data_IF_770290844311
#
_entry.id   IF_770290844311
#
_cell.length_a   1.000
_cell.length_b   1.000
_cell.length_c   1.000
_cell.angle_alpha   90.00
_cell.angle_beta   90.00
_cell.angle_gamma   90.00
#
_symmetry.space_group_name_H-M   'P 1'
#
loop_
_entity.id
_entity.type
_entity.pdbx_description
1 polymer ?
#
# COMPACT_ATOMS: atom_id res chain seq x y z
N UNK A 1 14.18 -13.70 -69.42
CA UNK A 1 13.16 -14.12 -67.73
C UNK A 1 13.93 -13.79 -66.95
N UNK A 2 14.45 -12.84 -66.41
CA UNK A 2 13.45 -11.41 -65.96
C UNK A 2 12.39 -11.71 -64.69
N UNK A 3 11.99 -11.60 -63.88
CA UNK A 3 12.67 -10.62 -62.71
C UNK A 3 12.25 -11.63 -61.64
N UNK A 4 13.21 -11.44 -60.28
CA UNK A 4 13.77 -10.07 -59.41
C UNK A 4 12.68 -8.98 -58.77
N UNK A 5 12.89 -9.21 -57.09
CA UNK A 5 12.50 -8.21 -56.03
C UNK A 5 11.58 -8.88 -54.64
N UNK A 6 12.43 -9.04 -53.63
CA UNK A 6 11.88 -8.18 -52.52
C UNK A 6 10.83 -8.64 -51.69
N UNK A 7 10.79 -9.37 -50.42
CA UNK A 7 10.11 -8.89 -49.37
C UNK A 7 10.49 -7.60 -48.82
N UNK A 8 8.74 -6.71 -49.05
CA UNK A 8 8.77 -5.46 -48.24
C UNK A 8 8.70 -5.67 -46.74
N UNK A 9 9.78 -5.17 -45.56
CA UNK A 9 9.23 -4.37 -44.73
C UNK A 9 8.27 -3.88 -44.17
N UNK A 10 7.57 -4.36 -43.02
CA UNK A 10 6.97 -3.56 -42.59
C UNK A 10 6.88 -2.92 -41.50
N UNK A 11 8.01 -2.04 -41.79
CA UNK A 11 8.34 -1.02 -40.09
C UNK A 11 6.99 0.03 -40.19
N UNK A 12 6.42 -0.10 -39.74
CA UNK A 12 5.49 1.44 -39.43
C UNK A 12 5.00 1.55 -37.70
N UNK A 13 5.36 2.26 -37.06
CA UNK A 13 5.11 2.02 -35.57
C UNK A 13 3.51 3.14 -35.84
N UNK A 14 3.24 3.21 -37.03
CA UNK A 14 1.88 3.95 -36.61
C UNK A 14 0.45 2.58 -36.61
N UNK A 15 1.05 1.53 -36.73
CA UNK A 15 -0.24 0.59 -36.65
C UNK A 15 -0.33 0.11 -35.41
N UNK A 16 0.10 -0.21 -34.66
CA UNK A 16 0.08 -0.18 -33.04
C UNK A 16 -1.05 1.18 -32.38
N UNK A 17 -1.04 1.80 -32.49
CA UNK A 17 -1.31 3.49 -32.23
C UNK A 17 -2.88 3.00 -32.97
N UNK A 18 -3.16 2.52 -34.23
CA UNK A 18 -4.46 2.89 -34.84
C UNK A 18 -5.29 1.42 -33.73
N UNK A 19 -5.14 0.56 -33.42
CA UNK A 19 -5.30 -0.56 -32.91
C UNK A 19 -6.22 0.34 -31.25
N UNK A 20 -5.25 1.06 -30.50
CA UNK A 20 -5.83 1.38 -29.63
C UNK A 20 -6.45 2.48 -29.49
N UNK A 21 -6.55 3.33 -30.72
CA UNK A 21 -7.54 4.67 -30.80
C UNK A 21 -9.23 4.31 -31.26
N UNK A 22 -8.99 2.94 -31.65
CA UNK A 22 -10.35 2.39 -32.87
C UNK A 22 -10.87 2.35 -31.53
N UNK A 23 -10.90 1.59 -30.72
CA UNK A 23 -11.47 1.31 -29.26
C UNK A 23 -12.68 2.46 -28.51
N UNK A 24 -12.00 4.09 -28.48
CA UNK A 24 -12.64 4.69 -27.86
C UNK A 24 -13.57 6.00 -28.79
N UNK A 25 -13.59 5.45 -29.77
CA UNK A 25 -14.37 6.56 -30.56
C UNK A 25 -15.96 5.81 -31.35
N UNK A 26 -16.89 5.32 -29.69
CA UNK A 26 -18.52 5.40 -30.54
C UNK A 26 -19.27 6.41 -29.46
N UNK A 27 -20.36 7.03 -30.37
CA UNK A 27 -20.72 8.21 -29.81
C UNK A 27 -21.58 7.92 -28.16
N UNK A 28 -21.33 8.04 -27.47
CA UNK A 28 -22.64 8.38 -26.32
C UNK A 28 -23.96 8.97 -26.28
N UNK A 29 -23.91 10.06 -27.47
CA UNK A 29 -24.57 10.93 -26.78
C UNK A 29 -25.83 11.37 -28.07
N UNK A 30 -26.60 10.08 -28.51
CA UNK A 30 -27.85 10.21 -28.67
C UNK A 30 -28.50 10.60 -28.19
N UNK A 31 -29.30 12.13 -28.49
CA UNK A 31 -30.57 12.49 -28.12
C UNK A 31 -31.36 12.01 -28.25
N UNK A 32 -31.94 11.46 -26.94
CA UNK A 32 -33.43 10.65 -27.47
C UNK A 32 -33.76 10.02 -25.58
N UNK A 33 -34.65 10.79 -24.71
CA UNK A 33 -35.09 10.46 -23.77
C UNK A 33 -35.47 8.86 -23.89
N UNK A 34 -35.45 8.07 -22.90
CA UNK A 34 -35.76 6.94 -22.91
C UNK A 34 -37.36 6.76 -22.65
N UNK A 35 -37.78 6.26 -22.97
CA UNK A 35 -39.23 5.64 -23.76
C UNK A 35 -39.78 5.23 -22.22
N UNK A 36 -40.54 6.16 -21.43
CA UNK A 36 -41.76 5.56 -20.10
C UNK A 36 -40.71 6.34 -18.73
N UNK A 37 -39.54 7.32 -18.84
CA UNK A 37 -39.28 7.51 -17.50
C UNK A 37 -39.79 8.70 -17.12
N UNK A 38 -40.95 9.26 -16.34
CA UNK A 38 -41.10 9.97 -16.17
C UNK A 38 -40.43 11.18 -15.33
N UNK A 39 -39.45 11.82 -16.00
CA UNK A 39 -38.46 12.80 -15.45
C UNK A 39 -39.20 13.82 -14.39
N UNK A 40 -40.28 14.55 -14.68
CA UNK A 40 -40.76 15.36 -13.51
C UNK A 40 -40.93 14.66 -12.13
N UNK A 41 -40.73 13.57 -12.07
CA UNK A 41 -41.34 12.77 -10.86
C UNK A 41 -39.91 12.24 -10.54
N UNK A 42 -38.81 12.03 -11.42
CA UNK A 42 -37.50 11.73 -11.28
C UNK A 42 -36.62 12.50 -10.59
N UNK A 43 -37.14 14.24 -10.96
CA UNK A 43 -36.45 15.61 -10.57
C UNK A 43 -37.08 16.05 -9.20
N UNK A 44 -38.67 15.67 -8.93
CA UNK A 44 -38.61 15.78 -7.37
C UNK A 44 -38.39 15.12 -6.33
N UNK A 45 -38.23 13.74 -6.77
CA UNK A 45 -37.70 12.90 -5.64
C UNK A 45 -36.08 13.28 -5.62
N UNK A 46 -35.36 13.55 -6.28
CA UNK A 46 -34.11 13.97 -6.17
C UNK A 46 -34.13 15.51 -5.12
N UNK A 47 -35.00 16.27 -5.61
CA UNK A 47 -35.22 17.61 -4.54
C UNK A 47 -35.44 17.17 -2.89
N UNK A 48 -36.61 15.76 -2.82
CA UNK A 48 -36.53 15.60 -1.11
C UNK A 48 -35.81 14.26 -1.14
N UNK A 49 -34.45 13.97 -1.22
CA UNK A 49 -33.97 13.17 -1.06
C UNK A 49 -34.42 11.85 -1.07
N UNK A 50 -35.28 11.64 -1.05
CA UNK A 50 -36.15 10.07 -1.14
C UNK A 50 -35.57 8.77 -2.19
N UNK A 51 -35.23 8.41 -1.54
CA UNK A 51 -34.66 7.07 -2.24
C UNK A 51 -35.73 6.27 -3.19
N UNK A 52 -36.39 5.81 -2.13
CA UNK A 52 -37.36 5.14 -2.82
C UNK A 52 -38.70 5.52 -3.58
N UNK A 53 -38.49 7.17 -3.92
CA UNK A 53 -39.49 7.56 -4.85
C UNK A 53 -38.63 7.60 -6.27
N UNK A 54 -37.60 7.67 -5.92
CA UNK A 54 -36.02 7.78 -7.21
C UNK A 54 -36.31 6.35 -7.58
N UNK A 55 -36.42 5.60 -6.68
CA UNK A 55 -36.49 4.03 -7.13
C UNK A 55 -37.83 3.57 -8.09
N UNK A 56 -38.67 4.45 -7.92
CA UNK A 56 -40.49 4.32 -8.45
C UNK A 56 -40.33 4.74 -9.72
N UNK A 57 -39.89 5.88 -9.63
CA UNK A 57 -40.13 7.13 -11.06
C UNK A 57 -39.24 6.10 -11.76
N UNK A 58 -38.29 5.29 -11.72
CA UNK A 58 -37.31 4.68 -12.96
C UNK A 58 -38.11 3.17 -13.53
N UNK A 59 -39.31 2.80 -12.79
CA UNK A 59 -39.84 1.05 -13.39
C UNK A 59 -40.71 2.03 -13.95
N UNK A 60 -41.07 1.57 -15.28
CA UNK A 60 -41.94 1.83 -16.51
C UNK A 60 -43.05 0.71 -16.13
N UNK A 61 -44.47 1.06 -15.91
CA UNK A 61 -45.30 0.06 -15.52
C UNK A 61 -45.74 -1.03 -16.83
N UNK A 62 -45.29 -2.21 -16.71
CA UNK A 62 -46.49 -3.55 -17.79
C UNK A 62 -45.16 -3.63 -18.87
N UNK A 63 -44.55 -4.31 -18.47
CA UNK A 63 -44.19 -5.75 -19.58
C UNK A 63 -43.51 -6.79 -19.05
N UNK A 64 -44.16 -8.10 -18.67
CA UNK A 64 -43.39 -8.74 -18.68
C UNK A 64 -42.92 -9.73 -19.81
N UNK A 65 -41.58 -9.98 -19.75
CA UNK A 65 -40.76 -10.36 -20.83
C UNK A 65 -39.65 -11.49 -20.26
N UNK A 66 -39.61 -12.62 -20.73
CA UNK A 66 -39.14 -13.53 -20.20
C UNK A 66 -37.77 -13.57 -21.20
N UNK A 67 -36.73 -13.13 -20.82
CA UNK A 67 -35.49 -13.32 -21.29
C UNK A 67 -34.51 -14.20 -20.35
N UNK A 68 -34.01 -15.05 -20.12
CA UNK A 68 -33.11 -15.93 -19.48
C UNK A 68 -31.77 -15.05 -20.10
N UNK A 69 -31.56 -14.33 -19.45
CA UNK A 69 -29.87 -13.78 -19.02
C UNK A 69 -29.57 -14.41 -17.30
N UNK A 70 -28.97 -15.27 -17.58
CA UNK A 70 -28.32 -15.31 -16.02
C UNK A 70 -27.40 -14.28 -15.58
N UNK A 71 -27.73 -13.36 -15.49
CA UNK A 71 -27.41 -12.13 -14.70
C UNK A 71 -26.93 -13.03 -12.54
N UNK A 72 -25.80 -13.53 -13.10
CA UNK A 72 -25.44 -13.77 -11.68
C UNK A 72 -25.93 -12.47 -10.48
N UNK A 73 -26.63 -12.51 -9.27
CA UNK A 73 -26.44 -11.79 -8.48
C UNK A 73 -25.27 -11.15 -7.90
N UNK A 74 -25.41 -9.83 -8.24
CA UNK A 74 -24.25 -9.12 -8.14
C UNK A 74 -24.63 -8.01 -7.12
N UNK A 75 -26.10 -7.90 -6.56
CA UNK A 75 -26.22 -6.51 -6.07
C UNK A 75 -27.34 -7.08 -4.91
N UNK A 76 -25.95 -7.94 -4.16
CA UNK A 76 -25.99 -8.39 -2.83
C UNK A 76 -24.74 -8.45 -1.85
N UNK A 77 -23.90 -7.53 -2.64
CA UNK A 77 -22.67 -7.22 -1.58
C UNK A 77 -22.43 -5.58 -1.85
N UNK A 78 -23.39 -5.23 -1.01
CA UNK A 78 -22.71 -3.37 -0.45
C UNK A 78 -22.67 -4.20 0.91
N UNK A 79 -21.32 -4.82 0.65
CA UNK A 79 -20.73 -4.46 2.27
C UNK A 79 -20.18 -3.50 2.49
N UNK A 80 -20.49 -2.70 3.23
CA UNK A 80 -20.18 -1.36 3.90
C UNK A 80 -19.23 -1.85 4.72
N UNK A 81 -17.62 -1.87 4.08
CA UNK A 81 -16.52 -2.76 4.28
C UNK A 81 -15.89 -1.39 5.17
N UNK A 82 -16.10 -1.55 6.11
CA UNK A 82 -15.61 0.03 7.26
C UNK A 82 -14.14 -1.47 7.90
N UNK A 83 -13.06 -1.22 7.26
CA UNK A 83 -11.99 -1.55 7.73
C UNK A 83 -11.10 -1.00 8.59
N UNK A 84 -10.84 -1.42 9.89
CA UNK A 84 -10.82 -0.76 10.86
C UNK A 84 -9.36 -1.56 11.10
N UNK A 85 -7.95 -0.80 10.43
CA UNK A 85 -7.00 -1.15 10.41
C UNK A 85 -6.30 -1.24 11.57
N UNK A 86 -5.68 -2.23 13.09
CA UNK A 86 -5.40 -2.10 14.40
C UNK A 86 -3.92 -2.35 13.82
N UNK A 87 -3.30 -2.07 12.74
CA UNK A 87 -1.76 -2.14 12.53
C UNK A 87 -0.76 -2.08 14.19
N UNK A 88 -0.66 -0.55 14.54
CA UNK A 88 0.20 0.05 15.47
C UNK A 88 -0.38 -0.83 17.22
N UNK A 89 -1.37 -1.24 17.17
CA UNK A 89 -1.73 -2.30 18.81
C UNK A 89 -0.43 -3.36 18.45
N UNK A 90 -0.84 -3.79 17.68
CA UNK A 90 0.47 -5.30 17.32
C UNK A 90 1.43 -5.40 18.19
N UNK A 91 2.04 -4.55 17.67
CA UNK A 91 3.99 -3.76 17.77
C UNK A 91 4.00 -3.52 19.40
N UNK A 92 3.06 -2.73 20.07
CA UNK A 92 3.02 -2.12 21.35
C UNK A 92 3.08 -3.37 22.34
N UNK A 93 2.02 -4.82 21.54
CA UNK A 93 1.45 -5.67 22.77
C UNK A 93 2.86 -6.83 22.54
N UNK A 94 3.38 -6.93 21.56
CA UNK A 94 4.64 -7.30 21.60
C UNK A 94 5.83 -7.07 22.39
N UNK A 95 6.07 -5.43 21.90
CA UNK A 95 6.95 -5.01 22.98
C UNK A 95 6.78 -4.69 24.81
N UNK A 96 5.73 -4.76 25.41
CA UNK A 96 4.91 -4.80 26.31
C UNK A 96 5.68 -5.95 26.62
N UNK A 97 5.15 -7.30 26.18
CA UNK A 97 5.06 -8.60 26.18
C UNK A 97 6.91 -8.55 26.35
N UNK A 98 7.50 -8.63 25.19
CA UNK A 98 9.08 -9.13 25.80
C UNK A 98 9.75 -8.56 26.64
N UNK A 99 9.31 -6.87 26.96
CA UNK A 99 9.75 -6.57 27.87
C UNK A 99 9.26 -6.54 29.18
N UNK A 100 8.31 -7.56 29.35
CA UNK A 100 7.72 -7.78 31.09
C UNK A 100 8.67 -9.13 30.79
N UNK A 101 8.73 -10.02 30.04
CA UNK A 101 9.44 -11.08 30.21
C UNK A 101 11.09 -10.96 30.19
N UNK A 102 11.59 -10.10 29.74
CA UNK A 102 12.90 -9.88 29.83
C UNK A 102 12.68 -9.56 31.79
N UNK A 103 12.51 -8.46 31.80
CA UNK A 103 12.73 -7.56 33.34
C UNK A 103 12.24 -9.15 34.47
N UNK A 104 11.53 -9.70 34.48
CA UNK A 104 11.33 -11.36 34.82
C UNK A 104 12.08 -12.17 34.86
N UNK A 105 12.58 -12.40 34.04
CA UNK A 105 13.83 -13.29 33.91
C UNK A 105 15.05 -12.86 34.89
N UNK A 106 15.44 -11.47 34.39
CA UNK A 106 16.77 -11.07 34.71
C UNK A 106 16.61 -11.07 36.48
N UNK A 107 15.64 -10.20 36.60
CA UNK A 107 15.24 -10.20 38.21
C UNK A 107 15.37 -11.64 38.99
N UNK A 108 14.74 -12.13 38.53
CA UNK A 108 15.30 -14.02 38.99
C UNK A 108 16.32 -13.79 38.70
N UNK A 109 17.37 -14.11 37.42
CA UNK A 109 18.61 -14.21 37.92
C UNK A 109 19.56 -13.98 38.88
N UNK A 110 19.24 -12.35 38.63
CA UNK A 110 20.13 -11.74 39.84
C UNK A 110 19.77 -12.14 41.21
N UNK A 111 18.49 -12.20 41.65
CA UNK A 111 18.05 -12.56 43.22
C UNK A 111 18.46 -14.15 43.13
N UNK A 112 18.47 -15.19 42.51
CA UNK A 112 18.97 -16.57 42.36
C UNK A 112 20.77 -16.61 42.80
N UNK A 113 21.62 -15.48 41.55
CA UNK A 113 22.64 -15.37 42.30
C UNK A 113 23.37 -14.76 43.36
N UNK A 114 22.63 -13.91 44.00
CA UNK A 114 22.93 -13.30 45.01
C UNK A 114 22.50 -14.01 46.31
N UNK A 115 21.69 -14.83 46.27
CA UNK A 115 21.43 -15.89 47.27
C UNK A 115 22.02 -16.90 47.37
N UNK A 116 23.30 -17.36 45.82
CA UNK A 116 23.52 -18.05 45.95
C UNK A 116 25.62 -17.36 46.62
N UNK A 117 25.12 -16.53 46.52
CA UNK A 117 26.81 -16.06 46.50
C UNK A 117 26.44 -15.15 48.52
N UNK A 118 25.72 -15.62 48.54
CA UNK A 118 25.10 -15.28 50.34
C UNK A 118 24.91 -14.24 50.65
N UNK A 119 24.62 -12.95 49.53
CA UNK A 119 24.18 -11.53 50.01
C UNK A 119 23.14 -10.99 50.90
N UNK A 120 23.61 -9.94 51.60
CA UNK A 120 22.05 -9.55 52.75
C UNK A 120 20.98 -9.05 51.82
N UNK A 121 19.86 -9.37 52.42
CA UNK A 121 18.48 -9.08 50.79
C UNK A 121 17.99 -7.88 50.69
N UNK A 122 18.82 -6.63 51.87
CA UNK A 122 19.05 -5.24 51.43
C UNK A 122 19.74 -4.52 50.37
N UNK A 123 20.75 -5.37 49.82
CA UNK A 123 22.00 -5.05 48.54
C UNK A 123 21.51 -5.85 47.95
N UNK A 124 20.30 -7.07 47.95
CA UNK A 124 19.88 -7.77 46.50
C UNK A 124 18.62 -7.18 45.92
N UNK A 125 17.65 -5.99 46.73
CA UNK A 125 16.64 -5.27 46.53
C UNK A 125 17.36 -4.32 45.88
N UNK A 126 18.46 -3.68 46.20
CA UNK A 126 18.99 -2.14 45.47
C UNK A 126 19.47 -2.77 44.22
N UNK A 127 20.65 -4.27 44.27
CA UNK A 127 20.76 -4.55 42.84
C UNK A 127 19.53 -4.14 41.49
N UNK A 128 18.80 -5.42 42.43
CA UNK A 128 17.32 -5.43 41.23
C UNK A 128 17.05 -3.63 40.58
N UNK A 129 17.14 -3.67 41.46
CA UNK A 129 15.75 -2.02 41.17
C UNK A 129 17.15 -1.34 40.05
N UNK A 130 18.35 -1.40 40.76
CA UNK A 130 19.34 -0.81 39.86
C UNK A 130 19.51 -1.23 38.16
N UNK A 131 19.41 -2.72 37.86
CA UNK A 131 19.70 -3.35 37.11
C UNK A 131 18.13 -2.68 36.40
N UNK A 132 17.01 -3.15 37.02
CA UNK A 132 15.54 -2.73 36.11
C UNK A 132 15.30 -1.81 35.93
N UNK A 133 16.01 -0.45 36.18
CA UNK A 133 16.33 0.84 35.62
C UNK A 133 17.14 1.23 34.36
N UNK A 134 18.31 -0.06 34.72
CA UNK A 134 19.47 0.40 33.74
C UNK A 134 18.58 -0.21 32.25
N UNK A 135 18.12 -1.54 32.61
CA UNK A 135 17.52 -2.56 31.53
C UNK A 135 16.48 -1.23 30.84
N UNK A 136 15.79 -0.43 31.47
CA UNK A 136 14.60 0.14 30.63
C UNK A 136 15.25 1.70 30.20
N UNK A 137 16.24 2.01 30.64
CA UNK A 137 16.78 3.02 29.93
C UNK A 137 17.66 2.43 28.64
N UNK A 138 18.29 1.36 29.06
CA UNK A 138 18.94 0.89 27.62
C UNK A 138 17.87 0.57 26.35
N UNK A 139 17.10 -0.27 26.94
CA UNK A 139 16.13 -0.09 25.62
C UNK A 139 15.45 1.14 25.24
N UNK A 140 14.91 1.77 26.25
CA UNK A 140 14.34 3.13 25.46
C UNK A 140 15.37 3.94 24.51
N UNK A 141 16.72 3.97 25.47
CA UNK A 141 17.83 4.44 24.37
C UNK A 141 17.70 3.60 23.05
N UNK A 142 17.92 2.52 23.18
CA UNK A 142 18.36 1.54 22.11
C UNK A 142 16.95 1.63 20.86
N UNK A 143 15.88 1.58 21.20
CA UNK A 143 14.86 1.79 20.08
C UNK A 143 15.21 3.44 19.49
N UNK A 144 15.33 4.49 20.61
CA UNK A 144 15.76 5.73 19.92
C UNK A 144 16.61 5.95 19.05
N UNK A 145 17.59 5.69 19.33
CA UNK A 145 18.92 5.43 18.24
C UNK A 145 18.46 4.76 17.00
N UNK A 146 17.91 3.70 17.28
CA UNK A 146 17.86 2.53 15.89
C UNK A 146 16.46 3.75 14.99
N UNK A 147 15.33 4.12 15.93
CA UNK A 147 14.47 4.91 14.96
C UNK A 147 15.14 6.02 14.36
N UNK A 148 16.30 6.82 14.88
CA UNK A 148 16.50 7.49 14.47
C UNK A 148 17.91 7.33 13.07
N UNK A 149 18.25 6.19 12.78
CA UNK A 149 18.72 6.06 11.98
C UNK A 149 18.30 5.25 11.31
N UNK A 150 17.37 4.94 10.90
CA UNK A 150 16.61 4.44 10.23
C UNK A 150 15.66 5.40 9.62
N UNK A 151 15.33 6.42 10.22
CA UNK A 151 15.03 7.81 9.35
C UNK A 151 15.78 8.50 8.68
N UNK A 152 17.63 8.51 9.08
CA UNK A 152 18.66 8.99 8.61
C UNK A 152 18.54 8.44 7.66
N UNK A 153 18.89 7.21 7.41
CA UNK A 153 18.97 5.97 6.40
C UNK A 153 18.09 5.99 5.53
N UNK A 154 16.74 6.05 5.46
CA UNK A 154 15.40 6.20 4.55
C UNK A 154 15.78 7.37 3.68
N UNK A 155 15.62 8.27 4.51
CA UNK A 155 16.24 9.93 4.00
C UNK A 155 17.44 10.03 2.68
N UNK A 156 19.16 8.51 3.30
CA UNK A 156 19.65 9.45 2.91
C UNK A 156 19.87 8.39 1.26
N UNK A 157 18.94 6.86 1.32
CA UNK A 157 18.80 6.48 0.09
C UNK A 157 17.12 6.96 -0.70
N UNK A 158 16.62 7.72 0.46
CA UNK A 158 15.65 8.65 -1.25
C UNK A 158 16.58 9.77 -1.90
N UNK A 159 17.20 9.97 -1.43
CA UNK A 159 18.03 11.54 -2.06
C UNK A 159 19.16 10.66 -2.62
N UNK A 160 19.51 9.21 -2.62
CA UNK A 160 20.53 8.56 -3.96
C UNK A 160 19.35 8.34 -4.98
N UNK A 161 18.63 7.63 -4.51
CA UNK A 161 17.06 7.48 -5.60
C UNK A 161 16.80 8.20 -6.35
N UNK A 162 16.65 9.64 -5.95
CA UNK A 162 16.03 11.04 -6.55
C UNK A 162 17.41 11.10 -7.33
N UNK A 163 18.64 11.26 -7.14
CA UNK A 163 19.73 11.24 -7.96
C UNK A 163 20.25 10.58 -9.56
N UNK A 164 19.80 9.00 -8.77
CA UNK A 164 19.91 8.28 -9.91
C UNK A 164 18.90 8.18 -10.88
N UNK A 165 17.23 8.69 -10.97
CA UNK A 165 16.79 8.97 -11.60
C UNK A 165 16.93 10.16 -12.61
N UNK A 166 17.02 11.52 -11.54
CA UNK A 166 18.01 12.58 -13.11
C UNK A 166 19.16 12.26 -13.70
N UNK A 167 19.61 11.38 -13.38
CA UNK A 167 21.43 10.85 -14.12
C UNK A 167 21.24 9.86 -14.65
N UNK A 168 20.72 8.80 -14.53
CA UNK A 168 20.50 7.83 -14.85
C UNK A 168 19.07 7.17 -15.43
N UNK A 169 17.84 7.77 -16.30
CA UNK A 169 17.00 7.69 -15.97
C UNK A 169 16.76 6.10 -17.08
N UNK A 170 17.27 5.65 -18.06
CA UNK A 170 17.42 4.80 -18.60
C UNK A 170 17.57 3.09 -18.13
N UNK A 171 19.02 3.26 -16.66
CA UNK A 171 19.25 2.67 -16.06
C UNK A 171 17.99 1.77 -14.94
N UNK A 172 17.59 3.24 -14.07
CA UNK A 172 16.35 2.92 -13.33
C UNK A 172 15.33 1.82 -14.02
N UNK A 173 14.99 2.30 -15.26
CA UNK A 173 13.38 1.94 -16.21
C UNK A 173 14.06 0.50 -16.10
N UNK A 174 15.01 0.21 -16.66
CA UNK A 174 15.75 -1.51 -17.00
C UNK A 174 15.54 -2.01 -15.30
N UNK A 175 15.67 -1.66 -14.42
CA UNK A 175 15.74 -1.88 -13.08
C UNK A 175 14.36 -2.45 -12.59
N UNK A 176 13.33 -1.84 -12.71
CA UNK A 176 12.07 -1.55 -12.12
C UNK A 176 11.08 -2.39 -13.31
N UNK A 177 12.01 -3.13 -14.76
CA UNK A 177 11.39 -4.06 -15.42
C UNK A 177 11.53 -5.04 -15.08
N UNK A 178 12.76 -5.42 -14.96
CA UNK A 178 13.55 -6.20 -14.18
C UNK A 178 12.87 -6.76 -12.94
N UNK A 179 12.36 -6.08 -11.85
CA UNK A 179 11.62 -6.04 -10.38
C UNK A 179 10.10 -6.66 -10.56
N UNK A 180 9.62 -6.19 -11.76
CA UNK A 180 8.60 -6.55 -12.70
C UNK A 180 8.52 -8.11 -12.71
N UNK A 181 8.93 -8.34 -14.01
CA UNK A 181 9.48 -9.75 -14.89
C UNK A 181 9.73 -10.84 -13.37
N UNK A 182 10.76 -10.88 -12.41
CA UNK A 182 11.22 -11.26 -11.59
C UNK A 182 10.05 -12.21 -10.15
N UNK A 183 9.92 -10.96 -9.98
CA UNK A 183 9.18 -10.68 -8.50
C UNK A 183 7.52 -10.87 -8.81
N UNK A 184 6.74 -10.17 -9.57
CA UNK A 184 5.48 -10.99 -10.30
C UNK A 184 4.91 -11.61 -11.34
N UNK A 185 6.03 -11.94 -12.51
CA UNK A 185 6.29 -12.56 -13.70
C UNK A 185 4.87 -12.20 -14.51
N UNK A 186 5.38 -10.26 -14.92
CA UNK A 186 4.91 -9.66 -15.73
C UNK A 186 5.45 -9.85 -16.88
N UNK A 187 4.70 -9.79 -18.04
CA UNK A 187 5.42 -9.80 -19.36
C UNK A 187 6.24 -8.76 -19.97
N UNK A 188 7.39 -8.47 -20.69
CA UNK A 188 8.27 -7.67 -21.41
C UNK A 188 7.61 -6.46 -21.22
N UNK A 189 6.50 -6.63 -22.29
CA UNK A 189 5.84 -5.38 -22.98
C UNK A 189 4.34 -4.71 -21.96
N UNK A 190 4.25 -5.75 -21.57
CA UNK A 190 3.03 -5.08 -19.59
C UNK A 190 4.21 -4.46 -18.67
N UNK A 191 5.45 -4.93 -18.43
CA UNK A 191 6.40 -4.24 -17.33
C UNK A 191 6.71 -2.94 -18.47
N UNK A 192 7.34 -2.78 -19.82
CA UNK A 192 7.74 -1.91 -19.87
C UNK A 192 6.78 -0.66 -20.15
N UNK A 193 5.57 -1.22 -20.60
CA UNK A 193 4.29 -0.22 -20.43
C UNK A 193 3.99 0.51 -19.19
N UNK A 194 3.74 -0.15 -17.84
CA UNK A 194 3.72 0.14 -16.54
C UNK A 194 4.89 0.84 -16.37
N UNK A 195 5.88 1.03 -16.65
CA UNK A 195 7.41 1.83 -16.06
C UNK A 195 7.24 3.13 -16.98
N UNK A 196 6.64 2.80 -17.69
CA UNK A 196 6.73 4.28 -18.79
C UNK A 196 5.63 5.26 -18.41
N UNK A 197 4.32 4.85 -17.75
CA UNK A 197 3.63 5.34 -16.93
C UNK A 197 3.68 5.98 -15.95
N UNK A 198 4.51 5.18 -14.85
CA UNK A 198 4.85 5.50 -13.79
C UNK A 198 5.74 6.40 -13.50
N UNK A 199 6.95 6.62 -14.47
CA UNK A 199 7.92 6.91 -14.41
C UNK A 199 7.43 9.01 -15.09
N UNK A 200 6.24 8.74 -15.81
CA UNK A 200 6.16 10.61 -15.92
C UNK A 200 5.78 10.96 -14.72
N UNK A 201 5.40 10.14 -13.33
CA UNK A 201 4.71 10.72 -12.01
C UNK A 201 6.65 10.58 -11.18
N UNK A 202 6.98 11.74 -11.03
CA UNK A 202 8.42 11.15 -10.32
C UNK A 202 8.63 10.91 -8.89
N UNK A 203 7.59 11.90 -8.22
CA UNK A 203 6.98 11.26 -6.92
C UNK A 203 6.86 10.41 -6.25
N UNK A 204 5.57 9.29 -7.48
CA UNK A 204 4.96 7.91 -7.37
C UNK A 204 6.32 7.37 -7.49
N UNK A 205 6.74 7.37 -8.15
CA UNK A 205 7.96 6.58 -9.32
C UNK A 205 9.21 6.12 -7.62
N UNK A 206 9.63 7.38 -7.38
CA UNK A 206 10.66 7.20 -5.95
C UNK A 206 10.03 6.58 -5.30
N UNK A 207 8.93 6.31 -4.83
CA UNK A 207 8.50 5.96 -3.82
C UNK A 207 8.01 4.74 -4.27
N UNK A 208 8.01 3.89 -5.31
CA UNK A 208 7.67 2.85 -5.62
C UNK A 208 8.91 2.16 -5.89
N UNK A 209 9.92 2.72 -6.45
CA UNK A 209 11.17 2.25 -6.29
C UNK A 209 11.94 2.01 -4.33
N UNK A 210 11.80 2.36 -3.77
CA UNK A 210 12.18 2.68 -2.51
C UNK A 210 11.26 1.33 -2.19
N UNK A 211 9.84 1.22 -2.20
CA UNK A 211 9.46 -0.19 -1.46
C UNK A 211 9.71 -1.17 -2.77
N UNK A 212 9.84 -1.22 -3.71
CA UNK A 212 9.69 -2.10 -4.45
C UNK A 212 11.21 -2.99 -4.79
N UNK A 213 12.08 -2.27 -4.54
CA UNK A 213 13.53 -2.27 -4.97
C UNK A 213 14.10 -2.55 -3.49
N UNK A 214 13.82 -1.11 -2.55
CA UNK A 214 14.71 -1.45 -1.39
C UNK A 214 14.00 -2.13 -0.45
N UNK A 215 12.87 -2.34 -0.18
CA UNK A 215 11.61 -2.58 0.25
C UNK A 215 11.51 -1.73 1.34
N UNK A 216 11.81 -0.59 1.42
CA UNK A 216 11.75 0.77 2.53
C UNK A 216 10.30 1.08 2.48
N UNK A 217 9.54 1.02 3.31
CA UNK A 217 7.99 1.92 3.46
C UNK A 217 8.74 3.21 3.82
N UNK A 218 8.04 4.49 3.38
CA UNK A 218 8.09 5.90 3.88
C UNK A 218 7.61 5.49 4.92
N UNK A 219 7.74 5.15 6.11
CA UNK A 219 6.62 4.73 7.35
C UNK A 219 6.61 6.57 8.08
N UNK A 220 5.26 6.64 7.82
CA UNK A 220 5.03 8.07 8.28
C UNK A 220 4.75 7.45 9.74
N UNK A 221 5.85 7.33 10.34
CA UNK A 221 5.79 6.57 11.75
C UNK A 221 6.21 8.06 12.86
N UNK A 222 5.44 7.62 14.01
CA UNK A 222 5.38 8.70 15.07
C UNK A 222 6.75 8.98 15.38
N UNK A 223 7.32 10.16 15.73
CA UNK A 223 8.66 11.10 15.67
C UNK A 223 9.50 10.05 16.60
N UNK A 224 10.90 9.67 16.57
CA UNK A 224 11.78 8.49 17.43
C UNK A 224 11.87 9.17 18.47
N UNK A 225 11.19 10.04 19.32
CA UNK A 225 11.29 10.22 20.94
C UNK A 225 9.69 9.94 21.55
N UNK A 226 8.59 9.51 20.23
CA UNK A 226 7.39 8.95 20.68
C UNK A 226 7.61 7.63 20.22
N UNK A 227 8.67 6.74 20.22
CA UNK A 227 8.71 5.28 19.62
C UNK A 227 9.82 5.11 20.94
N UNK A 228 10.75 5.47 21.11
CA UNK A 228 11.37 5.58 22.77
C UNK A 228 10.88 5.70 23.89
N UNK A 229 9.59 6.36 24.15
CA UNK A 229 8.79 7.20 25.34
C UNK A 229 8.06 5.89 25.45
N UNK A 230 7.75 4.99 24.64
CA UNK A 230 6.70 3.77 24.69
C UNK A 230 6.90 2.30 24.87
N UNK A 231 8.59 2.62 24.21
CA UNK A 231 9.20 1.48 25.39
C UNK A 231 9.21 0.49 26.52
N UNK A 232 8.39 -0.07 27.14
CA UNK A 232 8.11 -1.08 27.81
C UNK A 232 9.53 -1.74 28.48
N UNK A 233 9.96 -0.88 30.00
CA UNK A 233 11.07 -1.35 30.54
C UNK A 233 10.64 -2.88 31.27
#
# INVERSE_FOLDING_TARGET
MQHDKSLPLLDNPGAVEAACFASVQQPCCSKGGVPGRDLDKARLAYKTRDVHATRQANLAPGEAHNHHHQHSNYNELACAHTESHKQTSSDYLKAIVFGGLDGIVTIFAIVAGCVGANLHPSKVVIIGVGNLLADAISMGFGEFVSSAAEEDFVKSEREREEWEIENCPNEEKQEMVEIYRDRYGFTEEDADCLVNITFKYREFFVQHMMVEELGLMATEGPSPIRRACWVPG
#
